data_IF_169847296013
#
_entry.id   IF_169847296013
#
_cell.length_a   1.000
_cell.length_b   1.000
_cell.length_c   1.000
_cell.angle_alpha   90.00
_cell.angle_beta   90.00
_cell.angle_gamma   90.00
#
_symmetry.space_group_name_H-M   'P 1'
#
loop_
_entity.id
_entity.type
_entity.pdbx_description
1 polymer ?
#
# COMPACT_ATOMS: atom_id res chain seq x y z
N UNK A 1 20.50 8.23 13.67
CA UNK A 1 19.39 8.52 13.24
C UNK A 1 19.13 7.30 12.50
N UNK A 2 20.13 6.58 11.34
CA UNK A 2 19.77 5.54 10.54
C UNK A 2 18.56 4.08 10.94
N UNK A 3 19.19 3.93 12.31
CA UNK A 3 18.54 2.77 13.47
C UNK A 3 17.46 3.69 13.87
N UNK A 4 17.02 4.87 13.82
CA UNK A 4 15.62 5.26 14.45
C UNK A 4 14.45 5.27 13.06
N UNK A 5 15.34 5.42 12.32
CA UNK A 5 14.95 6.61 11.00
C UNK A 5 13.57 4.29 10.45
N UNK A 6 14.73 3.12 10.90
CA UNK A 6 14.43 2.26 10.74
C UNK A 6 13.12 1.71 11.39
N UNK A 7 13.03 1.90 12.56
CA UNK A 7 12.27 1.69 13.36
C UNK A 7 10.93 2.47 12.98
N UNK A 8 10.90 3.61 12.78
CA UNK A 8 10.04 4.83 11.72
C UNK A 8 9.58 3.80 10.85
N UNK A 9 9.99 3.39 10.02
CA UNK A 9 9.56 2.77 8.51
C UNK A 9 9.10 1.23 8.83
N UNK A 10 9.63 0.75 9.30
CA UNK A 10 9.57 -1.16 9.54
C UNK A 10 7.89 -0.93 10.47
N UNK A 11 7.71 0.15 11.28
CA UNK A 11 6.22 0.19 12.37
C UNK A 11 5.63 0.75 11.69
N UNK A 12 5.82 1.61 10.25
CA UNK A 12 4.64 2.87 9.77
C UNK A 12 4.36 3.86 11.03
N UNK A 13 5.74 4.45 11.55
CA UNK A 13 5.02 5.20 12.30
C UNK A 13 4.65 5.34 13.49
N UNK A 14 5.15 3.90 14.52
CA UNK A 14 4.75 3.26 15.79
C UNK A 14 3.23 2.72 15.65
N UNK A 15 2.78 2.66 14.23
CA UNK A 15 1.20 2.05 14.20
C UNK A 15 1.29 0.54 13.58
N UNK A 16 2.15 -0.14 13.83
CA UNK A 16 2.25 -1.57 13.11
C UNK A 16 3.50 -1.90 13.66
N UNK A 17 3.54 -3.33 13.87
CA UNK A 17 4.27 -4.20 14.74
C UNK A 17 5.55 -3.49 15.78
N UNK A 18 4.43 -2.66 16.56
CA UNK A 18 4.71 -1.80 17.54
C UNK A 18 4.69 -2.62 19.10
N UNK A 19 5.75 -2.83 19.74
CA UNK A 19 5.38 -2.82 20.85
C UNK A 19 6.44 -2.55 22.52
N UNK A 20 6.12 -2.64 23.75
CA UNK A 20 7.24 -1.67 24.61
C UNK A 20 8.32 -1.89 24.17
N UNK A 21 9.38 -3.06 23.81
CA UNK A 21 10.56 -3.04 23.23
C UNK A 21 10.59 -2.10 22.13
N UNK A 22 9.67 -1.62 21.19
CA UNK A 22 10.51 -1.12 20.36
C UNK A 22 10.01 1.09 20.50
N UNK A 23 9.19 1.15 21.33
CA UNK A 23 9.27 1.90 22.00
C UNK A 23 10.75 2.44 22.90
N UNK A 24 11.18 0.87 24.21
CA UNK A 24 12.26 1.32 24.72
C UNK A 24 13.54 1.78 23.95
N UNK A 25 13.49 0.99 22.62
CA UNK A 25 14.67 1.31 21.48
C UNK A 25 14.55 2.40 20.87
N UNK A 26 13.56 2.45 20.94
CA UNK A 26 13.61 4.25 20.24
C UNK A 26 13.78 5.17 21.19
N UNK A 27 13.66 5.41 22.24
CA UNK A 27 13.56 6.08 23.66
C UNK A 27 15.41 5.72 23.84
N UNK A 28 16.06 4.69 23.48
CA UNK A 28 17.48 4.71 23.57
C UNK A 28 18.39 5.61 22.74
N UNK A 29 17.83 5.50 21.42
CA UNK A 29 18.50 6.00 20.71
C UNK A 29 18.38 7.55 20.49
N UNK A 30 17.27 7.77 20.83
CA UNK A 30 17.28 9.21 21.38
C UNK A 30 17.65 9.75 22.17
N UNK A 31 18.04 9.25 23.40
CA UNK A 31 18.94 9.64 24.66
C UNK A 31 20.32 9.63 24.04
N UNK A 32 20.88 8.60 23.34
CA UNK A 32 22.28 8.80 22.26
C UNK A 32 22.42 9.91 21.77
N UNK A 33 21.33 10.75 21.10
CA UNK A 33 21.72 11.83 20.04
C UNK A 33 21.05 12.08 18.83
N UNK A 34 20.48 10.25 18.82
CA UNK A 34 19.33 11.01 17.40
C UNK A 34 18.09 11.67 17.15
N UNK A 35 18.04 12.50 16.45
CA UNK A 35 17.23 13.61 16.36
C UNK A 35 16.02 13.43 15.57
N UNK A 36 14.71 13.36 16.15
CA UNK A 36 13.56 12.94 15.31
C UNK A 36 13.24 14.02 14.25
N UNK A 37 13.76 15.08 14.04
CA UNK A 37 13.64 15.93 12.71
C UNK A 37 14.47 15.50 11.69
N UNK A 38 15.89 14.79 11.89
CA UNK A 38 16.26 14.47 11.17
C UNK A 38 15.55 13.14 10.59
N UNK A 39 15.44 12.30 11.40
CA UNK A 39 14.58 10.85 10.93
C UNK A 39 13.85 11.42 9.98
N UNK A 40 12.83 12.28 10.13
CA UNK A 40 11.76 13.13 9.49
C UNK A 40 11.90 13.75 7.92
N UNK A 41 13.25 14.13 8.45
CA UNK A 41 13.85 14.96 6.86
C UNK A 41 14.24 13.59 5.94
N UNK A 42 15.00 12.29 6.62
CA UNK A 42 14.78 11.29 5.80
C UNK A 42 13.68 10.82 4.92
N UNK A 43 12.67 10.88 5.44
CA UNK A 43 11.53 10.61 4.81
C UNK A 43 10.78 11.94 4.06
N UNK A 44 11.45 12.76 4.25
CA UNK A 44 10.50 14.04 2.73
C UNK A 44 11.25 13.45 1.22
N UNK A 45 9.38 13.46 0.74
CA UNK A 45 9.80 13.63 -1.00
C UNK A 45 9.84 14.67 -1.00
N UNK A 46 9.73 14.68 -2.24
CA UNK A 46 9.91 15.80 -3.48
C UNK A 46 8.33 15.92 -4.32
N UNK A 47 8.39 17.01 -4.44
CA UNK A 47 6.89 17.56 -4.95
C UNK A 47 6.01 16.87 -5.81
N UNK A 48 7.15 16.57 -6.82
CA UNK A 48 6.43 15.41 -8.36
C UNK A 48 6.47 14.19 -7.66
N UNK A 49 7.00 13.62 -6.45
CA UNK A 49 6.38 12.21 -6.76
C UNK A 49 5.22 12.05 -6.09
N UNK A 50 4.80 13.92 -4.85
CA UNK A 50 3.75 13.76 -4.50
C UNK A 50 2.53 14.06 -5.31
N UNK A 51 2.78 14.66 -6.27
CA UNK A 51 1.63 15.07 -7.31
C UNK A 51 1.28 13.74 -7.91
N UNK A 52 2.12 13.04 -8.39
CA UNK A 52 2.32 11.56 -9.22
C UNK A 52 1.38 10.55 -8.26
N UNK A 53 1.37 10.61 -7.40
CA UNK A 53 0.74 9.73 -6.01
C UNK A 53 -1.20 10.38 -5.65
N UNK A 54 -0.92 12.02 -6.04
CA UNK A 54 -2.24 12.35 -6.00
C UNK A 54 -3.08 12.32 -7.24
N UNK A 55 -2.55 12.36 -8.66
CA UNK A 55 -2.75 11.93 -9.86
C UNK A 55 -3.44 10.44 -9.44
N UNK A 56 -3.12 9.21 -9.06
CA UNK A 56 -3.43 8.10 -8.99
C UNK A 56 -4.61 7.82 -7.58
N UNK A 57 -4.42 8.75 -6.70
CA UNK A 57 -5.25 8.49 -5.47
C UNK A 57 -7.23 8.98 -6.03
N UNK A 58 -6.54 10.48 -6.69
CA UNK A 58 -8.06 11.05 -6.75
C UNK A 58 -8.98 10.24 -7.99
N UNK A 59 -8.27 9.03 -8.99
CA UNK A 59 -9.04 8.31 -9.28
C UNK A 59 -9.77 7.41 -8.75
N UNK A 60 -9.12 7.15 -7.10
CA UNK A 60 -9.78 5.91 -6.42
C UNK A 60 -11.26 6.13 -6.09
N UNK A 61 -12.42 4.82 -6.28
CA UNK A 61 -13.47 4.59 -6.31
C UNK A 61 -13.83 3.61 -5.15
N UNK A 62 -14.62 3.98 -4.84
CA UNK A 62 -15.24 2.81 -3.32
C UNK A 62 -15.88 2.17 -3.67
N UNK A 63 -15.43 0.40 -3.56
CA UNK A 63 -16.38 -0.68 -3.55
C UNK A 63 -16.51 -1.55 -2.15
N UNK A 64 -17.86 -1.81 -1.98
CA UNK A 64 -18.18 -2.43 -0.69
C UNK A 64 -18.07 -1.70 0.50
N UNK A 65 -18.43 -0.28 -0.16
CA UNK A 65 -18.35 1.00 1.03
C UNK A 65 -16.83 1.42 1.42
N UNK A 66 -15.95 0.14 2.06
CA UNK A 66 -14.69 0.09 2.70
C UNK A 66 -13.39 -0.23 1.73
N UNK A 67 -13.25 -0.54 0.57
CA UNK A 67 -12.36 -0.83 -0.13
C UNK A 67 -11.97 0.37 -1.03
N UNK A 68 -10.87 0.73 -1.52
CA UNK A 68 -10.58 1.69 -2.70
C UNK A 68 -9.48 0.74 -3.67
N UNK A 69 -10.06 1.00 -4.53
CA UNK A 69 -9.81 0.19 -5.78
C UNK A 69 -9.70 1.62 -6.85
N UNK A 70 -8.35 1.54 -8.00
CA UNK A 70 -7.64 2.55 -8.70
C UNK A 70 -7.61 1.40 -9.72
N UNK A 71 -8.00 2.13 -11.04
CA UNK A 71 -7.72 1.26 -12.19
C UNK A 71 -6.74 2.01 -13.25
N UNK A 72 -5.39 2.29 -13.58
CA UNK A 72 -5.11 3.62 -14.34
C UNK A 72 -4.47 2.47 -15.68
N UNK A 73 -5.20 3.01 -16.63
CA UNK A 73 -5.17 2.42 -18.09
C UNK A 73 -3.99 3.20 -18.58
N UNK A 74 -3.22 4.05 -17.48
CA UNK A 74 -1.54 4.65 -17.83
C UNK A 74 -0.27 4.21 -17.04
N UNK A 75 0.57 3.94 -17.98
CA UNK A 75 1.90 3.43 -17.27
C UNK A 75 2.35 4.44 -16.20
N UNK A 76 2.76 3.48 -14.77
CA UNK A 76 3.13 3.48 -13.62
C UNK A 76 3.64 2.54 -12.99
N UNK A 77 4.68 3.40 -12.39
CA UNK A 77 6.29 2.75 -11.38
C UNK A 77 5.51 2.47 -10.33
N UNK A 78 6.13 0.86 -9.91
CA UNK A 78 5.80 0.10 -8.83
C UNK A 78 5.38 1.02 -7.52
N UNK A 79 6.94 1.58 -7.02
CA UNK A 79 6.91 2.46 -6.07
C UNK A 79 5.94 3.75 -5.84
N UNK A 80 5.51 4.13 -6.57
CA UNK A 80 4.38 5.21 -6.49
C UNK A 80 3.24 4.68 -6.38
N UNK A 81 2.89 3.00 -7.44
CA UNK A 81 1.82 2.89 -7.10
C UNK A 81 1.21 2.21 -5.64
N UNK A 82 2.56 1.21 -5.19
CA UNK A 82 2.47 0.99 -3.60
C UNK A 82 2.46 2.51 -2.77
N UNK A 83 2.87 3.05 -2.94
CA UNK A 83 2.80 4.83 -2.07
C UNK A 83 1.44 5.26 -1.99
N UNK A 84 1.01 5.31 -3.33
CA UNK A 84 -0.36 5.27 -3.17
C UNK A 84 -1.76 4.92 -2.50
N UNK A 85 -1.83 2.92 -2.81
CA UNK A 85 -2.01 2.05 -1.85
C UNK A 85 -1.97 2.07 -0.34
N UNK A 86 -0.97 2.49 0.36
CA UNK A 86 -0.54 2.68 1.46
C UNK A 86 -1.30 4.11 1.72
N UNK A 87 -1.74 4.84 0.93
CA UNK A 87 -1.76 6.62 1.07
C UNK A 87 -3.49 6.21 1.39
N UNK A 88 -4.18 5.50 0.37
CA UNK A 88 -5.56 5.09 0.47
C UNK A 88 -6.21 4.69 1.67
N UNK A 89 -5.18 4.25 2.92
CA UNK A 89 -5.29 3.37 3.76
C UNK A 89 -5.32 4.45 5.07
N UNK A 90 -4.57 5.45 4.76
CA UNK A 90 -4.97 6.83 5.89
C UNK A 90 -6.41 7.66 5.60
N UNK A 91 -7.15 7.00 4.60
CA UNK A 91 -8.54 7.52 4.52
C UNK A 91 -9.69 6.76 5.92
N UNK A 92 -10.38 7.75 6.18
CA UNK A 92 -11.30 6.87 7.48
C UNK A 92 -12.21 5.80 6.42
N UNK A 93 -12.63 4.90 7.09
CA UNK A 93 -13.08 4.02 6.69
C UNK A 93 -12.75 3.06 5.98
N UNK A 94 -11.84 3.12 5.24
CA UNK A 94 -11.30 2.22 4.38
C UNK A 94 -10.19 1.41 4.95
N UNK A 95 -10.83 -0.17 4.83
CA UNK A 95 -9.73 -1.15 5.33
C UNK A 95 -8.73 -2.11 4.50
N UNK A 96 -8.96 -2.11 3.11
CA UNK A 96 -8.23 -2.42 2.13
C UNK A 96 -8.07 -1.04 0.99
N UNK A 97 -7.00 -1.59 -0.11
CA UNK A 97 -6.70 -0.67 -0.71
C UNK A 97 -6.36 -1.61 -2.03
N UNK A 98 -6.24 -1.52 -3.43
CA UNK A 98 -5.90 -1.86 -4.28
C UNK A 98 -6.01 -1.11 -5.58
N UNK A 99 -4.52 -1.01 -6.23
CA UNK A 99 -3.96 -0.09 -7.20
C UNK A 99 -3.47 -1.08 -8.29
N UNK A 100 -4.53 -0.80 -9.47
CA UNK A 100 -4.10 -1.26 -10.69
C UNK A 100 -3.44 -0.69 -11.51
N UNK A 101 -2.48 -0.62 -12.41
CA UNK A 101 -2.02 0.04 -13.03
C UNK A 101 -0.78 -0.64 -14.90
N UNK A 102 -0.93 0.03 -16.00
CA UNK A 102 -0.13 -0.63 -16.20
C UNK A 102 1.66 -0.60 -16.36
N UNK A 103 2.15 -1.52 -16.91
CA UNK A 103 3.50 -1.64 -16.82
C UNK A 103 3.77 -2.61 -18.23
N UNK A 104 4.64 -1.90 -19.22
CA UNK A 104 4.58 -2.42 -20.53
C UNK A 104 3.50 -3.43 -21.15
N UNK A 105 3.76 -4.68 -21.42
CA UNK A 105 2.47 -5.41 -22.18
C UNK A 105 1.10 -6.07 -21.11
N UNK A 106 1.88 -5.77 -19.30
CA UNK A 106 0.96 -6.40 -18.59
C UNK A 106 0.05 -5.25 -17.44
N UNK A 107 -1.02 -5.69 -16.82
CA UNK A 107 -1.48 -5.38 -15.60
C UNK A 107 -0.88 -5.86 -14.60
N UNK A 108 -0.48 -4.64 -13.79
CA UNK A 108 0.16 -5.14 -12.15
C UNK A 108 -0.43 -4.50 -11.18
N UNK A 109 -0.74 -5.56 -10.04
CA UNK A 109 -1.35 -5.11 -8.64
C UNK A 109 -0.71 -4.63 -7.45
N UNK A 110 -1.09 -3.51 -6.97
CA UNK A 110 -0.17 -3.43 -5.29
C UNK A 110 -1.57 -3.27 -4.92
N UNK A 111 -1.69 -4.16 -3.42
CA UNK A 111 -3.16 -4.25 -2.30
C UNK A 111 -2.47 -3.94 -0.98
N UNK A 112 -3.05 -3.30 -0.52
CA UNK A 112 -2.59 -3.02 0.97
C UNK A 112 -4.17 -3.44 1.74
N UNK A 113 -3.39 -3.72 3.00
CA UNK A 113 -5.03 -4.19 4.30
C UNK A 113 -4.54 -3.26 5.30
N UNK A 114 -5.32 -2.93 6.26
CA UNK A 114 -5.16 -2.64 7.89
C UNK A 114 -5.13 -3.72 8.23
N UNK A 115 -5.34 -5.33 8.08
CA UNK A 115 -5.28 -6.35 8.46
C UNK A 115 -6.16 -7.18 8.81
N UNK A 116 -7.70 -6.63 8.55
CA UNK A 116 -9.17 -6.79 8.70
C UNK A 116 -9.33 -7.97 7.21
N UNK A 117 -9.41 -7.47 6.46
CA UNK A 117 -9.27 -8.14 4.71
C UNK A 117 -7.42 -8.76 4.35
N UNK A 118 -7.42 -10.01 4.31
CA UNK A 118 -6.80 -10.44 3.68
C UNK A 118 -5.90 -10.65 1.96
N UNK A 119 -5.11 -8.95 1.80
CA UNK A 119 -5.17 -9.24 0.40
C UNK A 119 -4.20 -9.88 -0.24
N UNK A 120 -3.91 -10.85 0.53
CA UNK A 120 -3.07 -12.13 0.08
C UNK A 120 -3.92 -12.92 -0.96
N UNK A 121 -5.21 -13.59 0.22
CA UNK A 121 -6.21 -14.54 -0.70
C UNK A 121 -6.95 -13.96 -1.79
N UNK A 122 -7.11 -13.05 -1.49
CA UNK A 122 -7.75 -11.95 -3.07
C UNK A 122 -6.76 -11.97 -4.36
N UNK A 123 -5.43 -11.54 -3.96
CA UNK A 123 -4.47 -11.39 -5.21
C UNK A 123 -3.90 -12.74 -5.74
N UNK A 124 -4.07 -14.27 -4.77
CA UNK A 124 -3.60 -15.42 -5.24
C UNK A 124 -4.58 -15.99 -6.15
N UNK A 125 -5.80 -15.44 -6.11
CA UNK A 125 -6.68 -15.67 -7.14
C UNK A 125 -6.91 -15.30 -8.37
N UNK A 126 -5.84 -14.07 -8.25
CA UNK A 126 -5.42 -13.29 -9.85
C UNK A 126 -3.67 -13.86 -10.42
N UNK A 127 -3.27 -14.77 -9.52
CA UNK A 127 -2.22 -15.49 -9.47
C UNK A 127 -0.79 -14.72 -9.05
N UNK A 128 -1.27 -13.76 -8.34
CA UNK A 128 -0.72 -12.49 -7.10
C UNK A 128 -0.06 -13.60 -6.26
N UNK A 129 0.41 -12.49 -5.11
CA UNK A 129 0.79 -13.58 -3.91
C UNK A 129 1.17 -12.22 -3.08
N UNK A 130 1.83 -12.05 -1.48
CA UNK A 130 2.56 -11.35 -0.69
C UNK A 130 2.31 -11.76 0.93
N UNK A 131 1.73 -11.21 1.91
CA UNK A 131 1.23 -11.49 2.33
C UNK A 131 -0.35 -10.97 3.33
N UNK A 132 -0.77 -11.06 4.52
CA UNK A 132 -2.41 -10.77 4.59
C UNK A 132 -2.32 -8.82 4.44
N UNK A 133 -1.55 -8.12 4.71
CA UNK A 133 -1.46 -6.60 5.03
C UNK A 133 -0.92 -6.23 3.42
N UNK A 134 0.04 -7.06 2.74
CA UNK A 134 0.96 -6.59 1.30
C UNK A 134 0.61 -7.63 0.72
N UNK A 135 -0.30 -7.42 -0.45
CA UNK A 135 0.18 -8.22 -1.85
C UNK A 135 0.41 -7.27 -3.28
N UNK A 136 0.93 -8.19 -3.97
CA UNK A 136 0.94 -7.75 -5.15
C UNK A 136 1.40 -8.98 -6.03
N UNK A 137 0.46 -8.39 -7.73
CA UNK A 137 0.35 -9.28 -8.85
C UNK A 137 0.66 -8.77 -10.18
N UNK A 138 0.75 -9.47 -10.91
CA UNK A 138 0.52 -8.97 -12.34
C UNK A 138 -0.12 -9.83 -13.50
N UNK A 139 -0.67 -9.57 -14.56
CA UNK A 139 -1.60 -10.62 -15.46
C UNK A 139 -0.62 -10.29 -16.64
N UNK A 140 -0.62 -10.63 -17.49
CA UNK A 140 -0.63 -10.56 -19.35
C UNK A 140 -1.16 -11.00 -20.08
N UNK A 141 -1.46 -10.00 -20.98
CA UNK A 141 -2.21 -10.10 -21.81
C UNK A 141 -3.47 -9.59 -21.73
N UNK A 142 -4.20 -8.82 -20.72
CA UNK A 142 -5.26 -8.87 -20.45
C UNK A 142 -5.48 -6.59 -20.02
N UNK A 143 -6.59 -6.27 -20.54
CA UNK A 143 -6.97 -4.92 -20.03
C UNK A 143 -6.92 -4.59 -18.47
N UNK A 144 -7.00 -3.27 -18.14
CA UNK A 144 -7.23 -2.40 -17.19
C UNK A 144 -8.34 -2.72 -16.63
N UNK A 145 -9.20 -2.79 -17.08
CA UNK A 145 -10.85 -3.39 -17.53
C UNK A 145 -11.20 -4.58 -16.49
N UNK A 146 -10.50 -5.45 -17.25
CA UNK A 146 -10.68 -6.89 -17.56
C UNK A 146 -10.26 -7.60 -16.06
N UNK A 147 -8.73 -6.88 -15.96
CA UNK A 147 -8.06 -7.12 -14.13
C UNK A 147 -8.77 -6.69 -13.05
N UNK A 148 -9.56 -5.52 -13.38
CA UNK A 148 -10.57 -4.33 -12.57
C UNK A 148 -11.90 -5.89 -12.28
N UNK A 149 -11.98 -6.04 -13.43
CA UNK A 149 -13.04 -6.88 -12.92
C UNK A 149 -13.04 -8.36 -12.21
N UNK A 150 -11.60 -8.74 -12.69
CA UNK A 150 -11.66 -10.13 -11.90
C UNK A 150 -10.95 -10.18 -10.72
N UNK A 151 -10.81 -8.85 -10.06
CA UNK A 151 -10.10 -8.34 -8.68
C UNK A 151 -11.64 -8.08 -8.03
N UNK A 152 -12.59 -7.58 -8.45
CA UNK A 152 -14.08 -7.23 -7.94
C UNK A 152 -14.29 -8.88 -7.91
N UNK A 153 -14.44 -9.70 -8.80
CA UNK A 153 -14.83 -10.72 -8.40
C UNK A 153 -14.17 -11.79 -7.34
N UNK A 154 -13.10 -11.55 -7.09
CA UNK A 154 -11.88 -11.66 -6.03
C UNK A 154 -12.34 -11.73 -4.64
N UNK A 155 -12.87 -10.24 -4.64
CA UNK A 155 -13.01 -9.60 -3.69
C UNK A 155 -14.40 -9.79 -3.13
N UNK A 156 -15.19 -10.12 -3.78
CA UNK A 156 -16.39 -10.75 -3.65
C UNK A 156 -16.87 -12.38 -3.41
N UNK A 157 -15.81 -13.21 -4.15
CA UNK A 157 -15.85 -14.62 -3.07
C UNK A 157 -15.01 -14.28 -2.19
N UNK A 158 -13.90 -13.91 -1.46
CA UNK A 158 -13.44 -13.53 -0.74
C UNK A 158 -14.38 -13.11 0.49
N UNK A 159 -15.19 -12.38 0.46
CA UNK A 159 -16.09 -11.91 1.24
C UNK A 159 -17.73 -12.59 1.60
N UNK A 160 -17.55 -13.89 1.09
CA UNK A 160 -19.16 -14.87 0.80
C UNK A 160 -18.27 -15.75 1.38
N UNK A 161 -16.75 -16.29 1.80
CA UNK A 161 -16.45 -17.24 2.77
C UNK A 161 -15.84 -16.71 4.17
#
# INVERSE_FOLDING_TARGET
EALLAGIVLDTKNFTNRTGGRTFEAAAYLRRIGADTQDVQRMFQGDLQSMIARYAIIRQAELYRDDMAVVALDEECDRVTAAKAADELLTLKGIRASFVLYKKGTGVYMSARSLGEVNVQVILEALGGGGNSTTAGGQAENITVEEAKAKLLEAIDHYLEN
#
